data_IF_773768017155
#
_entry.id   IF_773768017155
#
_cell.length_a   1.000
_cell.length_b   1.000
_cell.length_c   1.000
_cell.angle_alpha   90.00
_cell.angle_beta   90.00
_cell.angle_gamma   90.00
#
_symmetry.space_group_name_H-M   'P 1'
#
loop_
_entity.id
_entity.type
_entity.pdbx_description
1 polymer ?
#
# COMPACT_ATOMS: atom_id res chain seq x y z
N UNK A 1 11.49 -17.19 36.23
CA UNK A 1 11.94 -17.79 34.64
C UNK A 1 10.48 -18.14 33.67
N UNK A 2 9.62 -18.26 34.48
CA UNK A 2 8.07 -18.07 34.07
C UNK A 2 7.80 -16.93 32.94
N UNK A 3 7.93 -16.08 33.47
CA UNK A 3 7.72 -14.79 32.70
C UNK A 3 8.32 -14.62 31.78
N UNK A 4 9.37 -14.81 31.25
CA UNK A 4 10.18 -14.89 30.47
C UNK A 4 9.89 -15.72 29.11
N UNK A 5 9.36 -17.20 29.42
CA UNK A 5 8.95 -17.76 28.87
C UNK A 5 7.68 -17.44 27.82
N UNK A 6 7.08 -17.12 28.58
CA UNK A 6 5.54 -17.05 28.18
C UNK A 6 5.38 -15.22 27.19
N UNK A 7 6.54 -14.52 27.75
CA UNK A 7 6.72 -13.73 27.30
C UNK A 7 7.12 -13.82 25.74
N UNK A 8 8.11 -14.50 25.86
CA UNK A 8 8.97 -15.35 24.27
C UNK A 8 7.67 -15.82 23.32
N UNK A 9 6.66 -16.37 23.94
CA UNK A 9 5.77 -17.37 23.37
C UNK A 9 4.77 -16.26 22.78
N UNK A 10 4.56 -14.75 23.30
CA UNK A 10 3.54 -13.82 22.64
C UNK A 10 4.41 -12.74 21.70
N UNK A 11 5.61 -12.92 21.82
CA UNK A 11 6.48 -12.64 21.04
C UNK A 11 6.55 -13.51 19.84
N UNK A 12 6.86 -14.75 19.86
CA UNK A 12 6.70 -15.58 18.37
C UNK A 12 4.80 -15.68 18.02
N UNK A 13 3.84 -15.15 18.50
CA UNK A 13 2.77 -15.05 18.38
C UNK A 13 2.38 -14.07 17.19
N UNK A 14 2.95 -12.82 17.73
CA UNK A 14 3.18 -11.48 16.98
C UNK A 14 4.28 -11.41 15.98
N UNK A 15 5.44 -12.33 15.55
CA UNK A 15 6.27 -12.33 14.31
C UNK A 15 5.31 -12.98 13.06
N UNK A 16 4.80 -13.75 13.21
CA UNK A 16 3.86 -14.47 12.08
C UNK A 16 2.83 -13.68 11.56
N UNK A 17 1.49 -12.78 11.94
CA UNK A 17 1.16 -11.63 11.77
C UNK A 17 1.86 -10.62 11.50
N UNK A 18 3.01 -10.29 11.65
CA UNK A 18 3.95 -9.31 11.05
C UNK A 18 4.16 -9.42 9.57
N UNK A 19 5.08 -10.55 9.72
CA UNK A 19 5.41 -10.97 8.03
C UNK A 19 4.39 -11.70 7.23
N UNK A 20 3.28 -12.03 7.49
CA UNK A 20 1.75 -12.00 6.85
C UNK A 20 1.70 -10.93 6.27
N UNK A 21 1.71 -9.77 7.12
CA UNK A 21 1.15 -8.24 6.74
C UNK A 21 1.73 -7.86 5.64
N UNK A 22 3.38 -8.15 6.12
CA UNK A 22 4.38 -7.28 5.26
C UNK A 22 3.92 -8.11 4.03
N UNK A 23 3.91 -9.50 3.66
CA UNK A 23 3.44 -10.29 2.43
C UNK A 23 2.52 -9.64 1.54
N UNK A 24 1.71 -9.94 2.58
CA UNK A 24 0.18 -9.15 1.37
C UNK A 24 0.52 -7.78 1.20
N UNK A 25 1.10 -7.03 1.83
CA UNK A 25 1.65 -5.56 1.09
C UNK A 25 1.71 -5.68 -0.28
N UNK A 26 3.38 -6.46 -0.22
CA UNK A 26 3.95 -6.78 -1.70
C UNK A 26 3.04 -7.17 -2.62
N UNK A 27 2.53 -7.97 -1.86
CA UNK A 27 1.40 -9.23 -3.41
C UNK A 27 0.73 -7.75 -3.92
N UNK A 28 0.08 -7.13 -2.82
CA UNK A 28 -1.05 -6.08 -3.32
C UNK A 28 -0.21 -4.97 -4.29
N UNK A 29 0.71 -4.82 -4.24
CA UNK A 29 1.30 -3.66 -4.74
C UNK A 29 1.85 -4.26 -6.06
N UNK A 30 2.33 -5.66 -5.90
CA UNK A 30 2.74 -6.13 -7.05
C UNK A 30 1.62 -6.55 -8.41
N UNK A 31 0.49 -6.64 -7.85
CA UNK A 31 -1.23 -6.69 -8.44
C UNK A 31 -1.58 -5.26 -9.32
N UNK A 32 -1.07 -4.40 -8.25
CA UNK A 32 -1.69 -3.13 -8.89
C UNK A 32 -0.73 -2.93 -10.01
N UNK A 33 0.70 -3.08 -9.88
CA UNK A 33 1.95 -2.74 -10.81
C UNK A 33 1.39 -3.57 -12.26
N UNK A 34 1.09 -4.65 -12.26
CA UNK A 34 0.79 -5.62 -13.11
C UNK A 34 -0.59 -4.84 -13.84
N UNK A 35 -1.45 -4.56 -13.40
CA UNK A 35 -2.99 -3.89 -13.83
C UNK A 35 -2.69 -2.61 -14.51
N UNK A 36 -2.06 -1.66 -13.97
CA UNK A 36 -1.59 -0.25 -14.20
C UNK A 36 -0.72 -0.64 -15.47
N UNK A 37 0.70 -1.48 -15.49
CA UNK A 37 1.44 -1.88 -16.41
C UNK A 37 0.79 -2.38 -18.20
N UNK A 38 -0.63 -3.16 -17.55
CA UNK A 38 -1.83 -3.89 -18.67
C UNK A 38 -2.11 -3.16 -19.55
N UNK A 39 -2.65 -1.93 -18.10
CA UNK A 39 -3.76 -0.81 -19.05
C UNK A 39 -2.99 -0.62 -20.06
N UNK A 40 -1.56 0.09 -19.25
CA UNK A 40 -0.89 0.94 -20.09
C UNK A 40 -0.23 0.44 -21.52
N UNK A 41 -0.15 -0.79 -21.62
CA UNK A 41 0.32 -1.67 -22.39
C UNK A 41 -1.06 -1.69 -22.99
N UNK A 42 -2.37 -1.91 -23.07
CA UNK A 42 -3.57 -2.04 -24.21
C UNK A 42 -3.52 -0.86 -24.95
N UNK A 43 -3.43 0.14 -23.86
CA UNK A 43 -3.40 1.72 -24.52
C UNK A 43 -2.83 1.79 -25.61
N UNK A 44 -1.23 1.59 -25.21
CA UNK A 44 -0.30 1.86 -26.40
C UNK A 44 -0.61 1.17 -27.80
N UNK A 45 -1.08 -0.15 -27.89
CA UNK A 45 -1.65 -1.26 -28.71
C UNK A 45 -3.00 -0.29 -29.81
N UNK A 46 -3.44 0.76 -29.26
CA UNK A 46 -4.62 1.65 -29.98
C UNK A 46 -5.94 1.18 -29.61
N UNK A 47 -6.43 0.53 -28.32
CA UNK A 47 -7.95 0.95 -28.68
C UNK A 47 -8.70 1.96 -27.96
N UNK A 48 -8.88 3.28 -28.81
CA UNK A 48 -8.98 4.63 -27.98
C UNK A 48 -10.54 4.81 -27.10
N UNK A 49 -11.42 3.70 -27.76
CA UNK A 49 -13.03 3.70 -27.45
C UNK A 49 -12.86 3.47 -26.00
N UNK A 50 -12.07 2.65 -25.19
CA UNK A 50 -12.38 2.82 -23.86
C UNK A 50 -11.65 3.25 -22.92
N UNK A 51 -10.62 4.37 -23.50
CA UNK A 51 -9.47 4.89 -23.03
C UNK A 51 -9.81 6.17 -21.58
N UNK A 52 -10.83 6.37 -21.79
CA UNK A 52 -11.06 7.51 -20.71
C UNK A 52 -11.83 5.99 -19.67
N UNK A 53 -12.87 5.80 -19.85
CA UNK A 53 -13.28 4.63 -18.77
C UNK A 53 -12.22 3.93 -17.97
N UNK A 54 -10.91 3.60 -18.79
CA UNK A 54 -9.91 2.29 -18.75
C UNK A 54 -8.83 3.68 -17.36
N UNK A 55 -8.77 4.80 -17.79
CA UNK A 55 -8.03 5.55 -16.86
C UNK A 55 -8.82 6.18 -15.78
N UNK A 56 -10.30 6.18 -15.70
CA UNK A 56 -11.05 6.59 -14.30
C UNK A 56 -10.94 5.53 -13.81
N UNK A 57 -11.19 4.23 -13.99
CA UNK A 57 -11.02 3.07 -13.18
C UNK A 57 -10.13 2.60 -13.08
N UNK A 58 -8.57 2.98 -13.70
CA UNK A 58 -7.51 2.58 -13.40
C UNK A 58 -7.12 3.53 -12.13
N UNK A 59 -7.88 4.61 -11.92
CA UNK A 59 -7.40 6.00 -11.18
C UNK A 59 -7.94 5.59 -9.83
N UNK A 60 -9.24 5.03 -10.10
CA UNK A 60 -9.86 4.24 -8.49
C UNK A 60 -8.95 2.93 -7.59
N UNK A 61 -9.02 1.80 -8.81
CA UNK A 61 -8.41 1.21 -8.36
C UNK A 61 -6.99 1.42 -7.21
N UNK A 62 -6.19 2.45 -8.24
CA UNK A 62 -5.06 2.94 -7.78
C UNK A 62 -5.39 3.47 -5.99
N UNK A 63 -6.32 4.15 -5.95
CA UNK A 63 -6.57 5.51 -5.14
C UNK A 63 -7.29 3.96 -3.69
N UNK A 64 -8.04 3.02 -4.20
CA UNK A 64 -8.41 1.86 -3.37
C UNK A 64 -7.32 0.92 -3.05
N UNK A 65 -6.18 0.59 -3.77
CA UNK A 65 -5.27 -0.01 -3.18
C UNK A 65 -4.52 0.91 -2.45
N UNK A 66 -3.85 1.95 -2.54
CA UNK A 66 -3.38 2.74 -1.68
C UNK A 66 -3.91 2.98 -0.06
N UNK A 67 -5.46 2.83 -0.17
CA UNK A 67 -6.19 2.97 0.93
C UNK A 67 -5.85 1.65 1.63
N UNK A 68 -5.80 0.48 0.71
CA UNK A 68 -5.87 -0.71 1.26
C UNK A 68 -4.06 -0.94 1.79
N UNK A 69 -2.74 -0.65 1.00
CA UNK A 69 -1.45 -0.88 1.77
C UNK A 69 -1.71 0.21 2.71
N UNK A 70 -2.02 1.47 3.54
CA UNK A 70 -2.21 2.55 4.32
C UNK A 70 -2.31 1.38 5.86
N UNK A 71 -3.89 0.71 5.25
CA UNK A 71 -4.18 -0.15 6.50
C UNK A 71 -3.37 -1.08 6.93
N UNK A 72 -2.81 -2.00 5.92
CA UNK A 72 -2.03 -3.34 5.90
C UNK A 72 -0.83 -2.38 6.95
N UNK A 73 0.15 -1.68 6.40
CA UNK A 73 0.78 -0.76 7.04
C UNK A 73 0.90 -0.42 8.43
N UNK A 74 -0.53 0.19 8.94
CA UNK A 74 -1.08 0.87 10.06
C UNK A 74 -1.21 -0.77 11.03
N UNK A 75 -1.48 -1.60 10.07
CA UNK A 75 -1.67 -3.32 11.02
C UNK A 75 -0.71 -3.57 11.47
N UNK A 76 0.55 -3.71 10.71
CA UNK A 76 2.13 -3.73 11.26
C UNK A 76 2.96 -2.82 12.06
N UNK A 77 2.33 -1.56 11.86
CA UNK A 77 3.01 -0.34 12.68
C UNK A 77 2.41 -1.24 14.06
N UNK A 78 1.47 -1.69 14.60
CA UNK A 78 0.87 -1.94 15.67
C UNK A 78 1.46 -2.95 16.17
N UNK A 79 1.43 -3.90 15.34
CA UNK A 79 1.94 -5.47 15.42
C UNK A 79 4.09 -5.09 16.14
N UNK A 80 4.36 -4.25 15.25
CA UNK A 80 5.72 -3.90 15.50
C UNK A 80 6.15 -2.97 16.84
N UNK A 81 5.28 -2.43 17.06
CA UNK A 81 5.34 -1.43 18.37
C UNK A 81 4.81 -2.46 19.74
N UNK A 82 3.77 -3.67 19.49
CA UNK A 82 4.04 -4.53 20.44
C UNK A 82 4.84 -5.16 20.64
N UNK A 83 5.43 -5.72 19.75
CA UNK A 83 6.91 -6.48 19.99
C UNK A 83 8.08 -5.45 20.27
N UNK A 84 8.12 -4.43 20.37
CA UNK A 84 9.36 -3.18 20.84
C UNK A 84 8.70 -3.11 22.25
N UNK A 85 7.31 -3.12 22.85
CA UNK A 85 7.51 -3.06 23.81
C UNK A 85 7.69 -4.06 25.07
N UNK A 86 7.73 -5.35 24.49
CA UNK A 86 7.74 -6.52 24.85
C UNK A 86 9.34 -6.43 25.07
N UNK A 87 10.06 -6.32 24.05
CA UNK A 87 11.52 -6.14 23.99
C UNK A 87 12.24 -4.95 24.75
N UNK A 88 11.76 -4.12 25.05
CA UNK A 88 11.71 -2.63 26.20
C UNK A 88 12.37 -3.35 27.15
N UNK A 89 10.77 -4.28 27.54
CA UNK A 89 10.50 -4.45 29.18
C UNK A 89 11.34 -5.64 29.50
N UNK A 90 11.84 -6.35 28.55
CA UNK A 90 12.69 -7.95 28.74
C UNK A 90 14.05 -7.70 28.85
N UNK A 91 14.82 -6.49 27.85
CA UNK A 91 16.50 -6.52 27.64
C UNK A 91 16.79 -5.95 28.30
N UNK A 92 15.87 -4.40 28.64
CA UNK A 92 16.86 -3.04 29.39
C UNK A 92 17.40 -2.37 28.35
N UNK A 93 17.73 -3.02 27.05
CA UNK A 93 18.61 -2.36 26.30
C UNK A 93 17.65 -1.94 25.11
N UNK A 94 17.57 -0.20 25.02
CA UNK A 94 16.99 0.49 23.79
C UNK A 94 17.51 0.34 22.60
N UNK A 95 16.92 0.06 21.54
CA UNK A 95 16.96 0.29 20.19
C UNK A 95 17.16 -0.83 19.66
N UNK A 96 16.13 -1.55 18.74
CA UNK A 96 16.41 -1.78 17.48
C UNK A 96 15.48 -0.64 16.74
N UNK A 97 16.20 0.03 15.79
CA UNK A 97 16.64 1.07 14.89
C UNK A 97 14.95 1.65 14.59
N UNK A 98 14.61 2.70 15.52
CA UNK A 98 13.48 3.92 15.68
C UNK A 98 13.29 3.77 13.70
N UNK A 99 12.68 2.57 13.47
CA UNK A 99 11.58 2.55 12.24
C UNK A 99 11.01 4.20 11.58
N UNK A 100 10.80 5.07 12.63
CA UNK A 100 10.28 6.39 13.14
C UNK A 100 11.00 6.67 11.77
N UNK A 101 10.36 7.44 10.85
CA UNK A 101 11.12 8.39 10.12
C UNK A 101 10.42 7.60 8.41
N UNK A 102 8.97 8.02 7.44
CA UNK A 102 9.00 7.61 6.26
C UNK A 102 9.74 6.10 5.79
N UNK A 103 9.01 5.79 6.35
CA UNK A 103 9.42 3.96 5.60
C UNK A 103 9.34 3.86 4.36
N UNK A 104 10.01 3.47 3.18
CA UNK A 104 9.53 3.33 1.77
C UNK A 104 8.49 2.78 1.54
N UNK A 105 7.62 2.05 2.63
CA UNK A 105 6.55 1.90 2.38
C UNK A 105 4.96 3.20 1.98
N UNK A 106 5.64 3.74 3.13
CA UNK A 106 4.74 4.92 3.20
C UNK A 106 5.04 5.71 1.93
N UNK A 107 6.23 5.88 1.59
CA UNK A 107 5.95 7.17 0.18
C UNK A 107 5.56 6.14 -1.17
N UNK A 108 6.07 4.70 -1.21
CA UNK A 108 4.74 4.29 -1.79
C UNK A 108 3.35 4.23 -2.01
N UNK A 109 2.67 4.30 -1.07
CA UNK A 109 1.21 4.59 -1.03
C UNK A 109 1.27 5.96 -1.02
N UNK A 110 1.82 7.26 -0.56
CA UNK A 110 1.67 8.44 -1.15
C UNK A 110 1.75 8.39 -2.92
N UNK A 111 2.34 7.49 -3.77
CA UNK A 111 2.69 7.46 -4.91
C UNK A 111 1.70 6.97 -5.48
N UNK A 112 1.64 5.95 -5.13
CA UNK A 112 0.27 5.06 -5.88
C UNK A 112 -1.01 5.93 -5.82
N UNK A 113 -1.26 6.48 -4.82
CA UNK A 113 -2.61 7.59 -4.60
C UNK A 113 -2.28 8.99 -5.02
N UNK A 114 -1.12 9.55 -5.40
CA UNK A 114 -0.90 10.81 -6.12
C UNK A 114 -1.14 10.38 -7.72
N UNK A 115 -0.34 9.26 -8.18
CA UNK A 115 -0.79 8.67 -9.40
C UNK A 115 -1.99 8.25 -10.11
N UNK A 116 -2.58 7.82 -8.91
CA UNK A 116 -4.40 7.83 -8.91
C UNK A 116 -5.20 8.81 -9.22
N UNK A 117 -4.81 9.88 -8.35
CA UNK A 117 -5.50 11.32 -8.72
C UNK A 117 -5.56 11.40 -10.02
N UNK A 118 -3.80 11.61 -10.15
CA UNK A 118 -3.45 12.24 -11.58
C UNK A 118 -4.10 11.86 -13.18
N UNK A 119 -4.16 10.24 -12.72
CA UNK A 119 -4.92 9.86 -13.88
C UNK A 119 -6.39 9.58 -13.91
N UNK A 120 -7.23 9.97 -12.66
CA UNK A 120 -8.49 9.51 -12.47
C UNK A 120 -8.84 10.93 -13.15
N UNK A 121 -8.19 12.14 -12.21
CA UNK A 121 -8.41 13.63 -12.86
C UNK A 121 -8.24 13.76 -14.37
N UNK A 122 -7.12 13.15 -15.34
CA UNK A 122 -7.01 13.55 -16.55
C UNK A 122 -8.36 12.49 -16.86
N UNK A 123 -8.63 11.53 -16.65
CA UNK A 123 -9.69 10.62 -17.10
C UNK A 123 -10.98 11.34 -17.19
N UNK A 124 -11.35 12.01 -15.88
CA UNK A 124 -12.82 13.33 -15.76
C UNK A 124 -12.40 14.13 -16.51
N UNK A 125 -11.35 15.08 -16.94
CA UNK A 125 -11.35 15.67 -18.28
C UNK A 125 -11.73 15.54 -19.33
N UNK A 126 -10.95 14.45 -19.80
CA UNK A 126 -11.15 13.63 -20.80
C UNK A 126 -12.74 13.63 -21.18
N UNK A 127 -13.65 12.87 -20.11
CA UNK A 127 -14.68 12.91 -20.33
C UNK A 127 -15.63 13.51 -20.60
N UNK A 128 -15.68 15.22 -20.07
CA UNK A 128 -16.20 16.20 -19.88
C UNK A 128 -15.74 16.82 -21.45
N UNK A 129 -14.36 16.74 -21.55
CA UNK A 129 -14.26 17.29 -23.11
C UNK A 129 -15.23 16.59 -23.99
N UNK A 130 -15.63 15.79 -24.07
CA UNK A 130 -16.29 14.60 -24.94
C UNK A 130 -17.36 15.15 -24.54
N UNK A 131 -18.33 15.27 -23.32
CA UNK A 131 -19.49 15.85 -23.21
C UNK A 131 -19.62 17.05 -23.61
N UNK A 132 -18.81 17.84 -23.90
CA UNK A 132 -19.23 18.97 -24.22
C UNK A 132 -18.97 19.79 -25.58
N UNK A 133 -18.97 18.28 -26.20
CA UNK A 133 -18.46 18.88 -27.76
C UNK A 133 -17.03 19.25 -28.57
N UNK A 134 -16.08 19.73 -27.55
CA UNK A 134 -14.82 19.84 -27.76
C UNK A 134 -13.59 18.74 -28.18
N UNK A 135 -13.85 18.02 -28.52
CA UNK A 135 -13.03 16.91 -28.92
C UNK A 135 -12.66 17.00 -30.34
#
# INVERSE_FOLDING_TARGET
MERLEERLVQYRALVDPRLHFGRLYFQVIGTNLTLVTGAAIAIGIGRPEWWTATQVLAGLVLMGTGFVAHRLHHQEERFASAMLAIEKEESGMVRLADTRRFGARHLVVIALVAAGLLIGIKGIQEMVQLFDGRA
#
